data_IF_573981011473
#
_entry.id   IF_573981011473
#
_cell.length_a   1.000
_cell.length_b   1.000
_cell.length_c   1.000
_cell.angle_alpha   90.00
_cell.angle_beta   90.00
_cell.angle_gamma   90.00
#
_symmetry.space_group_name_H-M   'P 1'
#
loop_
_entity.id
_entity.type
_entity.pdbx_description
1 polymer ?
#
# COMPACT_ATOMS: atom_id res chain seq x y z
N UNK A 1 -14.51 -0.79 -19.44
CA UNK A 1 -15.50 -0.38 -18.11
C UNK A 1 -14.33 -0.55 -16.65
N UNK A 2 -13.68 0.67 -16.62
CA UNK A 2 -12.71 1.02 -15.88
C UNK A 2 -13.33 1.08 -14.10
N UNK A 3 -13.49 -0.34 -13.34
CA UNK A 3 -13.66 0.10 -11.80
C UNK A 3 -12.85 1.07 -10.85
N UNK A 4 -13.56 1.72 -10.47
CA UNK A 4 -12.76 3.12 -9.77
C UNK A 4 -11.35 1.86 -8.90
N UNK A 5 -9.81 2.45 -9.71
CA UNK A 5 -9.15 2.17 -8.24
C UNK A 5 -9.79 2.66 -7.08
N UNK A 6 -9.88 1.41 -6.09
CA UNK A 6 -10.23 1.53 -4.62
C UNK A 6 -8.85 2.04 -4.24
N UNK A 7 -9.12 3.69 -3.55
CA UNK A 7 -8.03 3.72 -3.11
C UNK A 7 -8.42 4.09 -1.70
N UNK A 8 -7.53 3.91 -0.80
CA UNK A 8 -8.00 3.99 1.12
C UNK A 8 -6.71 5.07 1.93
N UNK A 9 -6.97 5.90 2.33
CA UNK A 9 -5.87 6.80 2.45
C UNK A 9 -5.67 6.46 4.14
N UNK A 10 -5.22 6.49 4.90
CA UNK A 10 -4.66 6.52 6.23
C UNK A 10 -3.76 6.53 6.95
N UNK A 11 -3.22 7.13 7.78
CA UNK A 11 -1.76 7.71 9.15
C UNK A 11 -1.35 6.54 9.63
N UNK A 12 -2.40 5.76 9.84
CA UNK A 12 -1.77 4.04 10.08
C UNK A 12 -0.96 3.25 9.21
N UNK A 13 -1.05 3.81 7.88
CA UNK A 13 -0.27 3.32 6.60
C UNK A 13 1.18 4.08 6.98
N UNK A 14 0.97 5.31 7.58
CA UNK A 14 2.56 5.98 8.13
C UNK A 14 3.00 5.13 8.36
N UNK A 15 5.00 5.44 8.09
CA UNK A 15 5.88 4.39 8.96
C UNK A 15 6.07 3.07 9.07
N UNK A 16 5.38 2.56 7.95
CA UNK A 16 5.32 1.44 7.33
C UNK A 16 6.32 1.37 6.62
N UNK A 17 7.11 0.34 6.55
CA UNK A 17 8.54 0.28 5.78
C UNK A 17 8.86 -1.29 5.54
N UNK A 18 9.25 -1.32 4.08
CA UNK A 18 10.01 -2.72 3.23
C UNK A 18 11.25 -2.57 2.22
N UNK A 19 11.84 -3.58 1.89
CA UNK A 19 12.67 -3.30 1.26
C UNK A 19 12.27 -3.30 -0.09
N UNK A 20 13.05 -2.75 -0.79
CA UNK A 20 12.30 -2.36 -2.35
C UNK A 20 13.18 -4.06 -3.23
N UNK A 21 12.21 -4.43 -3.62
CA UNK A 21 12.77 -5.71 -4.61
C UNK A 21 13.63 -5.36 -5.44
N UNK A 22 13.76 -4.46 -6.21
CA UNK A 22 14.79 -3.88 -6.87
C UNK A 22 16.22 -3.44 -6.69
N UNK A 23 16.33 -2.54 -5.97
CA UNK A 23 17.46 -2.03 -5.60
C UNK A 23 17.84 -2.35 -3.38
N UNK A 24 17.11 -3.37 -3.07
CA UNK A 24 16.94 -3.58 -1.74
C UNK A 24 16.79 -2.67 -0.68
N UNK A 25 16.53 -1.12 -1.12
CA UNK A 25 16.79 -0.01 -0.28
C UNK A 25 15.50 0.00 0.24
N UNK A 26 15.52 0.24 2.02
CA UNK A 26 14.11 0.76 2.61
C UNK A 26 13.31 1.68 1.90
N UNK A 27 11.96 1.49 1.29
CA UNK A 27 11.11 1.96 1.23
C UNK A 27 10.07 2.04 1.86
N UNK A 28 9.00 3.48 2.35
CA UNK A 28 8.57 4.46 2.96
C UNK A 28 7.12 4.04 2.62
N UNK A 29 5.79 3.84 3.69
CA UNK A 29 4.79 3.97 3.08
C UNK A 29 4.67 5.25 2.65
N UNK A 30 3.26 5.43 1.57
CA UNK A 30 2.73 7.16 1.51
C UNK A 30 1.59 6.85 2.21
N UNK A 31 1.34 6.04 2.89
CA UNK A 31 0.01 6.90 3.39
C UNK A 31 -1.36 6.21 2.69
N UNK A 32 -1.21 5.14 1.83
CA UNK A 32 -1.75 4.91 0.69
C UNK A 32 -1.82 3.54 0.07
N UNK A 33 -3.32 2.49 0.62
CA UNK A 33 -3.20 1.16 -0.39
C UNK A 33 -4.17 1.11 -1.08
N UNK A 34 -4.21 0.47 -2.68
CA UNK A 34 -5.12 0.41 -3.53
C UNK A 34 -5.41 -1.16 -3.58
N UNK A 35 -6.78 -0.89 -3.91
CA UNK A 35 -7.37 -2.51 -4.33
C UNK A 35 -6.82 -3.01 -5.43
N UNK A 36 -5.92 -4.02 -5.81
CA UNK A 36 -5.36 -5.10 -6.81
C UNK A 36 -6.90 -6.09 -7.04
N UNK A 37 -7.67 -5.88 -8.18
CA UNK A 37 -8.56 -6.82 -8.85
C UNK A 37 -7.91 -8.11 -9.30
N UNK A 38 -6.27 -7.83 -9.45
CA UNK A 38 -5.59 -9.47 -10.25
C UNK A 38 -5.29 -10.25 -8.93
N UNK A 39 -4.74 -9.36 -8.05
CA UNK A 39 -4.31 -10.82 -7.01
C UNK A 39 -5.70 -10.89 -5.95
N UNK A 40 -6.97 -10.00 -5.99
CA UNK A 40 -7.94 -9.50 -5.12
C UNK A 40 -8.12 -9.22 -3.94
N UNK A 41 -6.72 -8.05 -3.49
CA UNK A 41 -5.96 -8.62 -2.28
C UNK A 41 -5.90 -6.21 -2.44
N UNK A 42 -5.53 -5.88 -1.36
CA UNK A 42 -5.03 -4.64 -0.71
C UNK A 42 -3.25 -4.54 -1.02
N UNK A 43 -2.75 -3.64 -1.51
CA UNK A 43 -1.58 -3.26 -2.25
C UNK A 43 -1.22 -2.21 -1.65
N UNK A 44 -0.57 -1.99 -0.93
CA UNK A 44 0.28 -0.54 0.16
C UNK A 44 1.21 0.20 -0.77
N UNK A 45 0.76 1.49 -1.04
CA UNK A 45 1.54 2.06 -2.02
C UNK A 45 3.24 2.87 -0.63
N UNK A 46 4.40 2.17 -1.52
CA UNK A 46 5.59 3.08 -0.95
C UNK A 46 6.56 3.42 -1.64
N UNK A 47 7.23 4.54 -1.38
CA UNK A 47 8.29 5.47 -2.41
C UNK A 47 9.05 4.85 -2.04
N UNK A 48 10.42 4.40 -3.11
CA UNK A 48 11.54 4.21 -3.28
C UNK A 48 12.06 5.04 -3.52
N UNK A 49 13.31 5.61 -2.54
CA UNK A 49 13.90 7.13 -2.79
C UNK A 49 14.67 6.61 -3.64
N UNK A 50 15.98 5.67 -4.06
CA UNK A 50 16.66 5.27 -4.63
C UNK A 50 16.13 5.62 -6.12
N UNK A 51 15.10 4.70 -6.80
CA UNK A 51 14.86 4.52 -8.05
C UNK A 51 13.85 5.66 -8.16
N UNK A 52 13.35 6.40 -7.32
CA UNK A 52 12.23 7.52 -7.55
C UNK A 52 11.03 7.46 -7.86
N UNK A 53 10.62 5.70 -8.03
CA UNK A 53 9.49 5.56 -7.77
C UNK A 53 8.58 5.03 -6.69
N UNK A 54 7.05 5.12 -7.16
CA UNK A 54 6.18 4.01 -6.15
C UNK A 54 6.41 2.97 -6.55
N UNK A 55 5.72 2.19 -5.78
CA UNK A 55 5.60 0.45 -6.00
C UNK A 55 4.38 -0.23 -4.72
N UNK A 56 3.20 -0.94 -5.48
CA UNK A 56 2.34 -1.16 -4.66
C UNK A 56 2.36 -2.80 -4.25
N UNK A 57 2.84 -3.15 -3.23
CA UNK A 57 3.37 -3.97 -2.53
C UNK A 57 2.48 -4.50 -1.61
N UNK A 58 1.81 -5.83 -1.50
CA UNK A 58 1.30 -6.85 -0.98
C UNK A 58 2.80 -7.16 0.20
N UNK A 59 2.33 -7.24 1.54
CA UNK A 59 2.72 -8.25 2.56
C UNK A 59 1.91 -8.55 3.52
N UNK A 60 2.41 -9.96 4.05
CA UNK A 60 1.33 -10.76 5.02
C UNK A 60 1.19 -10.15 6.24
N UNK A 61 2.13 -9.47 6.56
CA UNK A 61 2.19 -8.62 7.83
C UNK A 61 0.78 -7.33 7.92
N UNK A 62 0.95 -6.46 6.82
CA UNK A 62 0.32 -5.71 6.48
C UNK A 62 -1.11 -5.84 6.22
N UNK A 63 -1.45 -7.11 6.07
CA UNK A 63 -3.04 -7.98 5.42
C UNK A 63 -4.02 -7.72 6.60
N UNK A 64 -3.45 -7.63 8.07
CA UNK A 64 -4.86 -7.35 9.09
C UNK A 64 -5.49 -6.15 8.84
N UNK A 65 -4.11 -5.28 8.73
CA UNK A 65 -4.23 -3.76 8.85
C UNK A 65 -5.13 -3.41 7.40
N UNK A 66 -4.35 -3.65 6.46
CA UNK A 66 -4.90 -3.54 5.17
C UNK A 66 -6.53 -3.85 5.18
N UNK A 67 -7.07 -4.89 5.52
CA UNK A 67 -8.68 -5.52 5.79
C UNK A 67 -9.25 -4.45 6.56
N UNK A 68 -9.15 -4.36 7.77
CA UNK A 68 -9.28 -3.54 8.73
C UNK A 68 -9.71 -2.07 8.06
N UNK A 69 -8.83 -1.58 7.27
CA UNK A 69 -8.57 -0.06 7.11
C UNK A 69 -9.89 -0.06 5.42
N UNK A 70 -9.25 -1.10 4.92
CA UNK A 70 -10.76 -2.15 3.66
C UNK A 70 -12.16 -1.67 4.23
N UNK A 71 -12.52 -2.21 5.31
CA UNK A 71 -13.76 -2.04 5.73
C UNK A 71 -14.40 -1.23 6.48
N UNK A 72 -13.48 -0.12 6.92
CA UNK A 72 -13.55 1.17 7.78
C UNK A 72 -12.91 2.18 6.97
N UNK A 73 -13.55 2.84 5.56
CA UNK A 73 -12.95 3.71 4.92
C UNK A 73 -13.18 5.26 5.71
N UNK A 74 -13.46 5.56 7.45
CA UNK A 74 -14.06 6.81 7.64
C UNK A 74 -13.05 7.58 7.96
N UNK A 75 -11.58 6.95 8.68
CA UNK A 75 -10.39 8.13 9.16
C UNK A 75 -10.51 9.12 8.07
N UNK A 76 -10.88 10.40 8.33
CA UNK A 76 -10.76 11.51 7.38
C UNK A 76 -10.08 12.53 7.78
#
# INVERSE_FOLDING_TARGET
MQQPDREVKSDRLLGLSVACPQCGTTMQSTGKMHYSPVIKDWLIEYWCPSDRQLFNIYTPETYSLARELASDPKEK
#
